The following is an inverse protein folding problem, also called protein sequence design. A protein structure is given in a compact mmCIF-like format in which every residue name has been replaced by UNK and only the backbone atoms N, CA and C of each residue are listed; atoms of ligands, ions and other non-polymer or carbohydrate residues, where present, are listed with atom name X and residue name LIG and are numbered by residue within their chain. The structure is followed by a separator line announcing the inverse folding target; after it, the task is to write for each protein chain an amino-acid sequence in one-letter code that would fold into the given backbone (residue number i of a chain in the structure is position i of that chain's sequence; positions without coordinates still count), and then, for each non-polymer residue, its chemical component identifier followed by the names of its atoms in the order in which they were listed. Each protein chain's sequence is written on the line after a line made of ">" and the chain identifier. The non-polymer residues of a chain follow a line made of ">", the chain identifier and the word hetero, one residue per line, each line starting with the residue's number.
data_IF_443997672203
#
_entry.id   IF_443997672203
#
_cell.length_a   1.000
_cell.length_b   1.000
_cell.length_c   1.000
_cell.angle_alpha   90.00
_cell.angle_beta   90.00
_cell.angle_gamma   90.00
#
_symmetry.space_group_name_H-M   'P 1'
#
loop_
_entity.id
_entity.type
_entity.pdbx_description
1 polymer ?
#
# COMPACT_ATOMS: atom_id res chain seq x y z
N UNK A 1 20.74 -3.41 40.41
CA UNK A 1 21.07 -4.46 38.68
C UNK A 1 19.91 -4.94 38.28
N UNK A 2 19.09 -5.66 38.48
CA UNK A 2 18.76 -6.78 38.44
C UNK A 2 17.27 -5.92 37.45
N UNK A 3 17.07 -4.54 38.09
CA UNK A 3 16.18 -3.81 37.27
C UNK A 3 16.55 -3.51 35.61
N UNK A 4 17.55 -3.27 35.99
CA UNK A 4 18.55 -3.01 34.22
C UNK A 4 18.80 -3.89 33.17
N UNK A 5 18.88 -4.87 34.08
CA UNK A 5 18.91 -6.42 33.39
C UNK A 5 17.47 -7.31 32.93
N UNK A 6 16.26 -7.10 33.40
CA UNK A 6 15.39 -7.37 33.21
C UNK A 6 14.37 -6.62 32.31
N UNK A 7 14.63 -4.80 31.91
CA UNK A 7 14.47 -4.01 31.15
C UNK A 7 15.31 -4.25 29.76
N UNK A 8 16.93 -4.77 29.75
CA UNK A 8 17.09 -5.22 28.54
C UNK A 8 16.66 -6.49 28.30
N UNK A 9 16.55 -7.40 28.86
CA UNK A 9 15.89 -8.84 28.44
C UNK A 9 14.90 -8.78 27.61
N UNK A 10 13.73 -7.34 28.21
CA UNK A 10 12.30 -7.80 27.68
C UNK A 10 12.51 -6.80 26.16
N UNK A 11 13.48 -5.56 26.47
CA UNK A 11 13.82 -5.14 24.88
C UNK A 11 14.06 -6.26 23.75
N UNK A 12 15.45 -7.19 24.33
CA UNK A 12 15.87 -8.18 23.72
C UNK A 12 14.39 -8.77 22.99
N UNK A 13 13.73 -9.73 24.04
CA UNK A 13 12.77 -10.09 23.48
C UNK A 13 11.56 -9.71 22.26
N UNK A 14 11.30 -8.43 22.91
CA UNK A 14 10.50 -7.44 21.69
C UNK A 14 10.54 -7.39 20.65
N UNK A 15 12.28 -6.71 20.59
CA UNK A 15 13.43 -6.92 19.15
C UNK A 15 13.23 -8.27 18.35
N UNK A 16 13.27 -9.26 18.87
CA UNK A 16 13.71 -10.41 18.38
C UNK A 16 11.75 -11.46 17.98
N UNK A 17 10.73 -10.45 18.78
CA UNK A 17 9.28 -10.68 18.19
C UNK A 17 8.56 -9.73 16.94
N UNK A 18 9.64 -8.70 17.03
CA UNK A 18 9.35 -7.77 15.66
C UNK A 18 9.69 -8.78 14.49
N UNK A 19 8.55 -8.78 13.66
CA UNK A 19 8.64 -8.95 12.24
C UNK A 19 8.30 -8.37 11.46
N UNK A 20 9.85 -7.50 11.94
CA UNK A 20 10.10 -6.16 11.13
C UNK A 20 11.02 -6.58 9.91
N UNK A 21 10.36 -6.08 8.48
CA UNK A 21 11.38 -6.41 7.51
C UNK A 21 12.64 -5.62 7.55
N UNK A 22 13.60 -6.22 7.57
CA UNK A 22 14.88 -5.94 7.45
C UNK A 22 15.14 -5.10 6.04
N UNK A 23 15.32 -3.92 6.07
CA UNK A 23 14.95 -2.57 4.96
C UNK A 23 16.57 -2.88 5.21
N UNK A 24 17.76 -2.91 5.25
CA UNK A 24 19.14 -3.60 4.76
C UNK A 24 19.22 -4.42 3.94
N UNK A 25 18.39 -5.47 4.29
CA UNK A 25 18.54 -6.98 3.23
C UNK A 25 17.51 -6.77 2.13
N UNK A 26 16.30 -5.43 2.30
CA UNK A 26 15.46 -5.41 1.10
C UNK A 26 16.30 -4.53 -0.16
N UNK A 27 16.99 -3.65 0.46
CA UNK A 27 18.02 -2.62 -0.57
C UNK A 27 19.43 -3.37 -1.25
N UNK A 28 19.89 -4.74 -0.21
CA UNK A 28 20.50 -5.81 -0.99
C UNK A 28 20.18 -6.45 -1.99
N UNK A 29 18.65 -7.01 -1.85
CA UNK A 29 17.94 -7.26 -2.86
C UNK A 29 17.80 -6.80 -4.06
N UNK A 30 17.33 -5.52 -3.77
CA UNK A 30 17.02 -4.77 -5.18
C UNK A 30 17.71 -4.29 -6.19
N UNK A 31 19.08 -3.63 -5.20
CA UNK A 31 20.88 -3.68 -6.11
C UNK A 31 20.91 -5.11 -6.45
N UNK A 32 21.11 -6.36 -6.05
CA UNK A 32 21.30 -7.67 -6.97
C UNK A 32 20.41 -7.92 -7.48
N UNK A 33 19.40 -7.26 -7.89
CA UNK A 33 18.29 -7.62 -8.92
C UNK A 33 18.23 -6.43 -9.84
N UNK A 34 18.75 -5.52 -9.97
CA UNK A 34 19.04 -4.06 -10.71
C UNK A 34 17.60 -3.50 -10.64
N UNK A 35 16.74 -3.68 -9.57
CA UNK A 35 15.65 -2.27 -9.44
C UNK A 35 15.70 -1.37 -9.25
N UNK A 36 15.46 -0.78 -10.83
CA UNK A 36 15.83 0.84 -10.92
C UNK A 36 14.22 1.83 -10.57
N UNK A 37 13.75 0.95 -10.52
CA UNK A 37 12.44 2.07 -10.97
C UNK A 37 11.11 1.04 -10.41
N UNK A 38 9.77 1.26 -9.53
CA UNK A 38 8.46 0.91 -9.08
C UNK A 38 7.89 1.72 -10.09
N UNK A 39 6.23 1.03 -10.47
CA UNK A 39 5.78 1.44 -11.48
C UNK A 39 4.59 1.08 -10.88
N UNK A 40 3.51 1.96 -10.27
CA UNK A 40 2.22 1.69 -9.42
C UNK A 40 0.75 1.99 -10.01
N UNK A 41 0.52 0.89 -10.42
CA UNK A 41 -1.14 0.94 -10.89
C UNK A 41 -2.37 0.54 -10.08
N UNK A 42 -3.38 1.02 -10.04
CA UNK A 42 -4.28 0.68 -8.35
C UNK A 42 -5.08 1.84 -8.77
N UNK A 43 -5.77 2.23 -7.61
CA UNK A 43 -7.26 2.88 -7.34
C UNK A 43 -6.08 4.28 -6.34
N UNK A 44 -7.25 4.80 -5.76
CA UNK A 44 -7.50 5.78 -4.66
C UNK A 44 -6.25 4.95 -3.59
N UNK A 45 -6.13 3.84 -3.09
CA UNK A 45 -4.99 3.02 -2.32
C UNK A 45 -3.55 3.19 -2.19
N UNK A 46 -3.62 4.07 -3.58
CA UNK A 46 -1.74 4.02 -4.28
C UNK A 46 -2.01 5.28 -5.20
N UNK A 47 -2.90 6.09 -5.25
CA UNK A 47 -2.97 7.25 -5.80
C UNK A 47 -2.44 8.64 -4.75
N UNK A 48 -1.14 9.00 -5.10
CA UNK A 48 -0.42 10.09 -4.36
C UNK A 48 -1.37 11.46 -4.63
N UNK A 49 -1.68 11.56 -6.11
CA UNK A 49 -2.84 12.85 -6.56
C UNK A 49 -2.77 13.07 -7.69
N UNK A 50 -3.07 12.17 -8.16
CA UNK A 50 -3.14 12.19 -9.73
C UNK A 50 -4.36 12.62 -9.73
N UNK A 51 -5.51 12.55 -9.45
CA UNK A 51 -6.66 13.37 -9.75
C UNK A 51 -7.21 14.52 -9.48
N UNK A 52 -5.53 15.50 -9.19
CA UNK A 52 -5.63 16.67 -8.95
C UNK A 52 -5.97 17.72 -10.03
N UNK A 53 -5.10 17.11 -11.09
CA UNK A 53 -5.02 17.30 -12.38
C UNK A 53 -6.00 16.70 -13.79
N UNK A 54 -6.87 16.28 -13.22
CA UNK A 54 -8.10 15.69 -14.24
C UNK A 54 -9.54 16.41 -13.62
N UNK A 55 -10.34 15.98 -14.73
CA UNK A 55 -11.50 16.97 -14.12
C UNK A 55 -12.66 15.41 -14.13
N UNK A 56 -12.60 15.75 -12.31
CA UNK A 56 -13.32 14.79 -11.15
C UNK A 56 -13.63 15.67 -10.29
N UNK A 57 -14.38 15.24 -9.38
CA UNK A 57 -14.86 15.35 -8.50
C UNK A 57 -14.01 14.56 -7.12
N UNK A 58 -13.84 13.63 -7.51
CA UNK A 58 -13.10 12.46 -6.87
C UNK A 58 -11.19 13.27 -6.48
N UNK A 59 -11.19 14.46 -5.84
CA UNK A 59 -10.19 15.34 -5.41
C UNK A 59 -9.97 15.08 -4.00
N UNK A 60 -9.16 15.11 -3.17
CA UNK A 60 -8.64 14.83 -1.76
C UNK A 60 -7.21 15.66 -1.16
N UNK A 61 -7.13 16.89 -1.88
CA UNK A 61 -6.17 17.50 -1.64
C UNK A 61 -6.56 18.41 -0.85
N UNK A 62 -7.01 18.17 0.07
CA UNK A 62 -7.67 18.94 1.28
C UNK A 62 -7.80 18.64 2.65
N UNK A 63 -8.23 19.08 3.61
CA UNK A 63 -7.43 18.71 5.38
C UNK A 63 -8.87 17.05 5.44
N UNK A 64 -9.11 16.58 6.05
CA UNK A 64 -8.15 15.71 7.05
C UNK A 64 -6.61 15.39 6.30
N UNK A 65 -7.36 14.73 4.79
CA UNK A 65 -5.94 14.20 4.01
C UNK A 65 -4.56 15.00 3.70
N UNK A 66 -3.35 14.22 4.01
CA UNK A 66 -2.16 14.45 4.09
C UNK A 66 -2.04 15.32 5.52
N UNK A 67 -2.66 14.86 6.24
CA UNK A 67 -2.62 15.84 7.89
C UNK A 67 -0.90 15.44 8.69
N UNK A 68 -0.92 14.07 8.22
CA UNK A 68 0.64 13.44 8.91
C UNK A 68 1.02 13.22 8.26
N UNK A 69 1.09 13.67 6.48
CA UNK A 69 1.95 13.67 5.40
C UNK A 69 2.91 14.87 6.16
N UNK A 70 4.05 14.93 5.10
CA UNK A 70 4.98 15.66 5.42
C UNK A 70 4.75 17.29 5.23
N UNK A 71 5.02 17.91 6.38
CA UNK A 71 4.42 19.28 6.88
C UNK A 71 2.80 19.22 6.68
N UNK A 72 2.04 18.50 7.36
CA UNK A 72 1.06 18.34 6.78
C UNK A 72 0.26 18.77 5.70
N UNK A 73 0.53 18.70 4.63
CA UNK A 73 0.65 19.09 3.27
C UNK A 73 -0.69 18.12 2.31
N UNK A 74 -1.80 18.12 1.96
CA UNK A 74 -2.90 17.56 1.78
C UNK A 74 -2.62 17.38 -0.12
N UNK A 75 -1.76 16.20 -0.41
CA UNK A 75 -1.29 16.08 -1.59
C UNK A 75 -2.24 15.08 -2.73
N UNK A 76 -3.44 15.26 -2.23
CA UNK A 76 -4.52 14.11 -3.35
C UNK A 76 -3.91 12.72 -3.21
N UNK A 77 -3.73 12.73 -1.78
CA UNK A 77 -3.67 11.06 -1.03
C UNK A 77 -4.92 10.89 -0.13
N UNK A 78 -5.64 9.68 -0.45
CA UNK A 78 -6.44 8.81 -0.10
C UNK A 78 -6.18 8.79 1.24
N UNK A 79 -5.39 9.31 1.97
CA UNK A 79 -4.82 9.32 3.47
C UNK A 79 -4.48 9.96 4.49
N UNK A 80 -4.58 10.05 5.26
CA UNK A 80 -3.45 11.66 6.20
C UNK A 80 -1.85 11.10 6.41
N UNK A 81 -1.31 9.91 5.70
CA UNK A 81 -0.03 9.99 5.73
C UNK A 81 0.51 9.68 4.49
N UNK A 82 1.51 8.90 4.20
CA UNK A 82 2.67 8.08 3.73
C UNK A 82 1.34 7.11 2.71
N UNK A 83 1.46 6.89 1.82
CA UNK A 83 0.64 5.78 1.26
C UNK A 83 2.01 4.57 1.22
N UNK A 84 0.85 2.71 1.32
CA UNK A 84 1.69 2.09 1.32
C UNK A 84 3.17 1.91 -0.03
N UNK A 85 2.68 2.01 -1.17
CA UNK A 85 3.62 2.43 -2.17
C UNK A 85 4.68 3.21 -1.68
N UNK A 86 4.36 4.62 -1.09
CA UNK A 86 5.78 5.28 -0.44
C UNK A 86 7.16 4.75 0.59
N UNK A 87 6.48 3.85 1.33
CA UNK A 87 7.00 3.03 2.11
C UNK A 87 7.72 1.81 1.57
N UNK A 88 7.51 1.31 0.57
CA UNK A 88 8.00 0.31 0.31
C UNK A 88 8.97 1.07 -1.28
N UNK A 89 8.67 2.23 -1.65
CA UNK A 89 9.74 3.14 -2.17
C UNK A 89 11.02 3.19 -1.46
N UNK A 90 10.64 3.93 -0.34
CA UNK A 90 11.74 4.10 0.43
C UNK A 90 12.41 2.89 0.98
N UNK A 91 12.10 1.86 1.65
CA UNK A 91 12.52 0.85 2.20
C UNK A 91 13.46 0.12 0.48
N UNK A 92 13.38 0.46 -0.87
CA UNK A 92 14.08 0.19 -1.69
C UNK A 92 15.05 1.00 -2.00
N UNK A 93 15.25 1.59 -1.36
CA UNK A 93 16.22 2.85 -1.10
C UNK A 93 15.54 4.16 -2.79
N UNK A 94 14.47 4.32 -3.26
CA UNK A 94 14.45 4.88 -4.17
C UNK A 94 13.57 6.26 -3.84
N UNK A 95 12.74 6.71 -3.38
CA UNK A 95 11.99 7.69 -2.95
C UNK A 95 11.16 7.48 -1.74
N UNK A 96 11.19 8.72 -0.74
CA UNK A 96 10.43 9.18 0.37
C UNK A 96 8.62 9.08 0.43
N UNK A 97 8.67 9.37 -1.02
CA UNK A 97 6.95 10.14 -1.46
C UNK A 97 7.10 10.12 -3.16
N UNK A 98 6.20 8.83 -3.62
CA UNK A 98 5.67 8.87 -5.15
C UNK A 98 5.10 10.19 -5.40
N UNK A 99 5.69 10.89 -6.41
CA UNK A 99 5.25 11.94 -7.20
C UNK A 99 3.23 11.43 -7.72
N UNK A 100 2.94 12.66 -7.79
CA UNK A 100 1.98 12.12 -8.92
C UNK A 100 2.09 12.55 -10.35
N UNK A 101 2.42 11.32 -10.81
CA UNK A 101 2.15 10.92 -12.86
C UNK A 101 1.73 12.72 -12.78
N UNK A 102 1.08 12.76 -13.39
CA UNK A 102 0.05 13.99 -13.75
C UNK A 102 -0.14 15.31 -13.17
N UNK A 103 1.22 15.45 -12.45
CA UNK A 103 1.57 16.48 -11.80
C UNK A 103 2.53 17.67 -12.68
N UNK A 104 2.28 18.88 -13.51
CA UNK A 104 2.63 19.52 -14.49
C UNK A 104 4.35 19.99 -13.96
N UNK A 105 4.57 19.60 -12.61
CA UNK A 105 5.80 19.88 -11.83
C UNK A 105 7.02 19.00 -12.10
N UNK A 106 6.42 17.91 -12.43
CA UNK A 106 7.42 16.85 -12.61
C UNK A 106 8.76 17.48 -13.69
N UNK A 107 9.73 16.73 -12.69
CA UNK A 107 11.69 17.17 -13.56
C UNK A 107 11.26 15.80 -14.49
N UNK A 108 11.88 15.89 -15.18
CA UNK A 108 12.79 14.95 -16.26
C UNK A 108 13.31 13.67 -15.78
N UNK A 109 13.56 13.97 -14.74
CA UNK A 109 14.85 12.71 -13.63
C UNK A 109 13.59 12.19 -13.08
N UNK A 110 12.13 12.75 -12.36
CA UNK A 110 11.45 11.95 -11.94
C UNK A 110 10.25 11.36 -12.93
N UNK A 111 10.43 12.06 -14.51
CA UNK A 111 9.48 10.91 -14.64
C UNK A 111 10.18 9.89 -15.89
N UNK A 112 11.34 9.94 -15.61
CA UNK A 112 12.51 9.32 -16.22
C UNK A 112 12.93 7.62 -15.26
N UNK A 113 12.66 7.55 -14.09
CA UNK A 113 12.43 6.81 -13.46
C UNK A 113 11.02 6.10 -13.43
N UNK A 114 9.55 6.80 -14.24
CA UNK A 114 8.77 6.69 -14.47
C UNK A 114 8.31 7.04 -16.14
N UNK A 115 9.28 6.47 -16.86
CA UNK A 115 8.66 6.21 -18.07
C UNK A 115 8.86 4.87 -18.29
N UNK A 116 7.68 3.94 -18.25
CA UNK A 116 7.06 2.85 -18.50
C UNK A 116 7.52 2.05 -20.34
N UNK A 117 8.35 1.10 -19.72
CA UNK A 117 8.42 0.06 -20.61
C UNK A 117 7.64 0.25 -21.55
N UNK A 118 8.82 1.11 -22.66
CA UNK A 118 8.42 0.68 -24.48
C UNK A 118 9.49 -0.71 -24.72
N UNK A 119 10.32 -1.09 -23.44
CA UNK A 119 11.52 -1.87 -23.68
C UNK A 119 12.15 -3.25 -22.42
N UNK A 120 10.87 -3.84 -22.31
CA UNK A 120 11.28 -5.01 -21.20
C UNK A 120 10.77 -5.37 -19.70
N UNK A 121 9.72 -4.98 -19.02
CA UNK A 121 9.14 -5.19 -17.68
C UNK A 121 9.18 -6.70 -17.52
N UNK A 122 10.27 -7.39 -16.75
CA UNK A 122 10.82 -8.99 -16.13
C UNK A 122 9.66 -9.16 -15.19
N UNK A 123 9.37 -7.89 -13.93
CA UNK A 123 9.07 -8.41 -12.79
C UNK A 123 7.81 -7.79 -12.59
N UNK A 124 7.09 -8.21 -11.82
CA UNK A 124 5.37 -7.83 -11.68
C UNK A 124 5.02 -8.26 -10.24
N UNK A 125 4.86 -7.23 -9.56
CA UNK A 125 4.21 -7.05 -8.21
C UNK A 125 2.89 -7.15 -8.34
N UNK A 126 1.80 -8.09 -7.87
CA UNK A 126 0.80 -8.07 -7.76
C UNK A 126 -0.42 -8.06 -6.12
N UNK A 127 -0.46 -7.25 -6.28
CA UNK A 127 -1.25 -6.58 -4.77
C UNK A 127 -3.01 -7.62 -4.63
N UNK A 128 -3.31 -8.39 -4.04
CA UNK A 128 -4.33 -8.97 -4.07
C UNK A 128 -5.50 -7.92 -3.27
N UNK A 129 -6.90 -7.85 -3.43
CA UNK A 129 -7.79 -7.47 -2.54
C UNK A 129 -8.25 -7.52 -1.38
N UNK A 130 -7.68 -6.58 -0.47
CA UNK A 130 -8.15 -6.45 0.71
C UNK A 130 -10.14 -6.94 1.23
N UNK A 131 -10.42 -7.51 2.93
CA UNK A 131 -11.45 -7.54 3.18
C UNK A 131 -12.59 -6.34 3.22
N UNK A 132 -13.47 -6.12 2.24
CA UNK A 132 -14.46 -4.55 2.07
C UNK A 132 -14.79 -4.91 3.37
N UNK A 133 -15.53 -5.89 4.01
CA UNK A 133 -16.51 -6.73 4.78
C UNK A 133 -16.75 -5.66 6.65
N UNK A 134 -15.43 -4.57 6.65
CA UNK A 134 -15.64 -3.69 7.66
C UNK A 134 -15.01 -2.33 7.41
N UNK A 135 -15.20 -1.94 6.38
CA UNK A 135 -15.12 -0.54 5.78
C UNK A 135 -15.55 0.07 6.62
N UNK A 136 -15.36 1.70 7.45
CA UNK A 136 -16.54 2.46 7.91
C UNK A 136 -17.52 2.94 6.74
N UNK A 137 -17.35 3.22 5.53
CA UNK A 137 -18.12 3.30 4.44
C UNK A 137 -19.29 2.18 4.17
N UNK A 138 -19.17 1.33 3.99
CA UNK A 138 -19.74 -0.09 3.85
C UNK A 138 -20.53 -0.34 5.17
N UNK A 139 -20.16 -0.60 5.93
CA UNK A 139 -20.93 0.06 7.33
C UNK A 139 -21.61 0.76 7.83
N UNK A 140 -21.49 2.06 7.49
CA UNK A 140 -22.03 3.17 7.17
C UNK A 140 -23.63 3.00 6.35
N UNK A 141 -23.43 2.43 5.31
CA UNK A 141 -23.84 2.04 4.31
C UNK A 141 -25.48 1.07 4.33
N UNK A 142 -24.29 0.26 5.03
CA UNK A 142 -25.48 -1.16 5.72
C UNK A 142 -26.41 -1.13 6.72
N UNK A 143 -27.02 -0.04 6.98
CA UNK A 143 -28.10 0.27 8.28
C UNK A 143 -27.97 -0.19 9.71
N UNK A 144 -28.57 -0.75 10.21
CA UNK A 144 -28.41 -0.83 11.34
C UNK A 144 -28.53 -2.64 11.79
N UNK A 145 -28.00 -3.15 10.77
CA UNK A 145 -27.40 -4.82 10.72
C UNK A 145 -25.44 -4.16 10.74
N UNK A 146 -25.24 -4.26 11.93
CA UNK A 146 -23.82 -3.53 12.10
C UNK A 146 -22.92 -4.93 11.88
N UNK A 147 -23.51 -5.54 11.17
CA UNK A 147 -22.86 -6.64 10.51
C UNK A 147 -21.54 -6.70 9.58
N UNK A 148 -20.59 -7.33 9.43
CA UNK A 148 -19.90 -6.92 8.42
C UNK A 148 -20.35 -7.96 6.87
N UNK A 149 -21.26 -7.62 6.53
CA UNK A 149 -21.55 -8.11 5.14
C UNK A 149 -20.78 -9.23 4.59
N UNK A 150 -20.88 -10.55 4.64
CA UNK A 150 -20.08 -11.99 4.10
C UNK A 150 -20.09 -11.82 2.31
N UNK A 151 -21.45 -11.12 1.95
CA UNK A 151 -21.27 -11.12 0.27
C UNK A 151 -19.69 -10.07 -0.23
N UNK A 152 -19.50 -9.33 0.30
CA UNK A 152 -18.15 -8.31 -0.24
C UNK A 152 -16.87 -9.32 -0.18
N UNK A 153 -17.09 -10.13 1.45
CA UNK A 153 -15.64 -10.97 1.19
C UNK A 153 -15.80 -11.97 0.40
N UNK A 154 -16.95 -12.56 -0.33
CA UNK A 154 -16.74 -13.52 -1.62
C UNK A 154 -16.44 -12.54 -2.96
N UNK A 155 -16.86 -11.40 -3.21
CA UNK A 155 -16.12 -11.14 -4.24
C UNK A 155 -14.86 -10.77 -3.73
N UNK A 156 -14.27 -10.21 -3.10
CA UNK A 156 -12.79 -10.41 -2.74
C UNK A 156 -12.07 -11.57 -2.67
N UNK A 157 -12.37 -12.82 -2.08
CA UNK A 157 -11.80 -13.69 -2.40
C UNK A 157 -12.02 -14.42 -3.95
N UNK A 158 -12.94 -14.33 -4.57
CA UNK A 158 -13.05 -14.39 -6.03
C UNK A 158 -12.13 -13.92 -6.75
N UNK A 159 -12.09 -12.62 -6.48
CA UNK A 159 -11.44 -11.45 -7.50
C UNK A 159 -9.85 -12.25 -6.70
N UNK A 160 -9.25 -12.41 -5.64
CA UNK A 160 -8.10 -12.61 -5.36
C UNK A 160 -7.64 -14.08 -6.06
N UNK A 161 -8.84 -15.21 -6.36
CA UNK A 161 -8.84 -16.24 -6.85
C UNK A 161 -8.36 -16.18 -8.18
N UNK A 162 -8.80 -15.49 -8.77
CA UNK A 162 -9.13 -15.35 -10.52
C UNK A 162 -7.82 -14.55 -10.76
N UNK A 163 -7.02 -13.44 -9.96
CA UNK A 163 -6.02 -12.76 -10.24
C UNK A 163 -4.73 -13.84 -9.34
N UNK A 164 -4.79 -14.43 -9.18
CA UNK A 164 -3.72 -15.60 -8.76
C UNK A 164 -3.91 -16.65 -10.13
N UNK A 165 -5.21 -17.36 -10.24
CA UNK A 165 -4.99 -17.93 -11.31
C UNK A 165 -4.69 -17.34 -12.44
N UNK A 166 -4.58 -16.27 -13.18
CA UNK A 166 -4.41 -15.40 -14.34
C UNK A 166 -2.81 -15.10 -14.14
N UNK A 167 -2.39 -14.87 -12.90
CA UNK A 167 -1.16 -14.78 -12.79
C UNK A 167 -0.51 -16.32 -13.18
N UNK A 168 -0.71 -17.09 -12.72
CA UNK A 168 0.02 -18.72 -12.85
C UNK A 168 -0.32 -18.73 -14.51
N UNK A 169 -0.89 -18.34 -15.45
CA UNK A 169 -0.97 -18.15 -16.69
C UNK A 169 -0.41 -17.35 -17.38
N UNK A 170 -0.12 -16.01 -17.06
CA UNK A 170 0.69 -15.23 -17.69
C UNK A 170 2.50 -14.83 -17.79
N UNK A 171 2.39 -15.72 -16.12
CA UNK A 171 4.20 -15.99 -15.99
C UNK A 171 4.86 -16.46 -16.91
N UNK A 172 4.70 -17.61 -17.21
CA UNK A 172 5.08 -18.68 -18.48
C UNK A 172 5.11 -18.08 -19.72
N UNK A 173 3.81 -17.27 -20.09
CA UNK A 173 4.11 -16.49 -21.43
C UNK A 173 4.49 -15.44 -21.61
N UNK A 174 4.73 -14.41 -20.99
CA UNK A 174 5.44 -13.39 -20.88
C UNK A 174 6.88 -13.40 -20.32
N UNK A 175 7.79 -14.62 -19.65
CA UNK A 175 9.19 -14.55 -19.18
C UNK A 175 8.81 -14.09 -17.81
N UNK A 176 7.81 -13.57 -17.57
CA UNK A 176 7.66 -12.75 -16.00
C UNK A 176 8.50 -13.00 -15.22
N UNK A 177 9.11 -12.33 -13.87
CA UNK A 177 8.75 -13.08 -12.24
C UNK A 177 8.19 -12.08 -11.70
N UNK A 178 6.75 -12.56 -11.77
CA UNK A 178 5.58 -12.55 -11.03
C UNK A 178 5.45 -12.67 -8.90
N UNK A 179 5.36 -11.98 -8.37
CA UNK A 179 4.75 -12.16 -6.77
C UNK A 179 3.11 -11.73 -6.43
N UNK A 180 2.87 -12.89 -5.82
CA UNK A 180 1.51 -11.99 -5.43
C UNK A 180 1.17 -11.65 -3.95
N UNK A 181 0.82 -10.61 -3.66
CA UNK A 181 0.75 -10.29 -1.61
C UNK A 181 -0.76 -10.56 -1.59
N UNK A 182 -0.52 -11.47 -0.48
CA UNK A 182 -1.86 -11.91 0.04
C UNK A 182 -2.48 -10.74 1.33
N UNK A 183 -2.62 -9.52 0.99
CA UNK A 183 -2.90 -8.21 2.05
C UNK A 183 -5.03 -8.74 2.91
N UNK A 184 -4.95 -9.72 1.80
CA UNK A 184 -7.07 -10.41 2.72
C UNK A 184 -6.61 -10.72 4.45
N UNK A 185 -5.52 -11.48 4.26
CA UNK A 185 -5.17 -11.93 5.62
C UNK A 185 -4.51 -11.33 6.45
N UNK A 186 -3.49 -10.55 5.93
CA UNK A 186 -2.92 -9.04 6.45
C UNK A 186 -3.84 -8.72 7.24
N UNK A 187 -4.72 -8.07 6.59
CA UNK A 187 -5.68 -6.91 6.94
C UNK A 187 -6.94 -7.64 8.04
N UNK A 188 -7.10 -8.68 7.71
CA UNK A 188 -8.22 -9.67 8.26
C UNK A 188 -7.56 -9.81 10.05
N UNK A 189 -6.44 -10.31 10.09
CA UNK A 189 -5.74 -10.57 11.35
C UNK A 189 -5.34 -9.33 11.99
N UNK A 190 -5.32 -8.19 11.59
CA UNK A 190 -5.29 -7.02 11.98
C UNK A 190 -6.98 -6.69 12.80
N UNK A 191 -7.64 -6.81 11.38
CA UNK A 191 -8.73 -6.36 12.20
C UNK A 191 -9.09 -7.41 13.49
N UNK A 192 -8.85 -8.71 13.50
CA UNK A 192 -9.30 -9.46 14.64
C UNK A 192 -8.47 -8.80 15.70
N UNK A 193 -6.79 -8.31 15.44
CA UNK A 193 -6.07 -7.88 16.69
C UNK A 193 -6.30 -6.76 17.49
N UNK A 194 -7.19 -5.88 16.75
CA UNK A 194 -7.24 -4.23 16.66
C UNK A 194 -8.26 -4.33 18.29
N UNK A 195 -7.76 -4.13 19.16
CA UNK A 195 -8.20 -3.23 20.73
C UNK A 195 -8.02 -2.06 19.51
N UNK A 196 -9.17 -0.90 19.33
CA UNK A 196 -9.04 0.36 18.89
C UNK A 196 -8.00 1.48 18.64
N UNK A 197 -7.47 0.67 17.27
CA UNK A 197 -6.90 1.92 16.90
C UNK A 197 -7.50 2.01 15.37
N UNK A 198 -8.05 3.54 14.97
CA UNK A 198 -9.13 3.65 13.74
C UNK A 198 -8.10 4.18 12.79
N UNK A 199 -8.16 3.37 12.17
CA UNK A 199 -7.84 3.92 10.76
C UNK A 199 -9.32 4.62 10.26
N UNK A 200 -9.42 5.67 10.34
CA UNK A 200 -10.16 6.69 9.74
C UNK A 200 -9.82 7.11 8.58
N UNK A 201 -10.69 6.11 7.51
CA UNK A 201 -10.98 6.68 6.09
C UNK A 201 -11.88 7.35 5.81
N UNK A 202 -11.82 8.37 5.86
CA UNK A 202 -13.03 9.72 5.81
C UNK A 202 -13.53 9.37 4.25
N UNK A 203 -14.82 9.30 4.06
CA UNK A 203 -14.93 9.50 2.78
C UNK A 203 -16.32 10.65 2.49
N UNK A 204 -16.02 11.29 2.10
CA UNK A 204 -17.13 12.35 2.26
C UNK A 204 -18.20 11.87 1.01
N UNK A 205 -19.36 11.50 1.39
CA UNK A 205 -20.12 11.67 -0.27
C UNK A 205 -20.15 12.72 -0.80
#
# INVERSE_FOLDING_TARGET
>A
MIMKLTVIVLWAVLVVHSQATDIPKLRLFAAKNNVSCIYVFGDSSVDPGNNNNLETDQKVNFLPYGKDFYHGQPTGRFSNGRLPTDLIADALGHTKAIPAYLDPNLTSEQLLHGAMHAEGARRLAVVGMEPFVCIPLIKALGGTTHQCDEVYNKVALTFNSKVKALMATLQPSLGTKSFYTDIYGLVLRRYRRVVVIGIGVWAKL
#
